data_IF_537030469608
#
_entry.id   IF_537030469608
#
_cell.length_a   1.000
_cell.length_b   1.000
_cell.length_c   1.000
_cell.angle_alpha   90.00
_cell.angle_beta   90.00
_cell.angle_gamma   90.00
#
_symmetry.space_group_name_H-M   'P 1'
#
loop_
_entity.id
_entity.type
_entity.pdbx_description
1 polymer ?
#
# COMPACT_ATOMS: atom_id res chain seq x y z
N UNK A 1 -0.48 -11.77 -19.58
CA UNK A 1 -1.95 -10.67 -19.28
C UNK A 1 -1.92 -9.34 -19.13
N UNK A 2 -2.44 -8.28 -19.93
CA UNK A 2 -1.73 -7.11 -20.24
C UNK A 2 -2.99 -6.71 -19.50
N UNK A 3 -2.41 -5.69 -18.40
CA UNK A 3 -2.88 -4.78 -17.68
C UNK A 3 -3.50 -3.37 -18.81
N UNK A 4 -4.99 -3.20 -18.68
CA UNK A 4 -5.68 -2.40 -19.28
C UNK A 4 -5.41 -0.82 -19.29
N UNK A 5 -4.42 -0.37 -19.92
CA UNK A 5 -4.08 1.02 -20.16
C UNK A 5 -4.82 2.00 -20.27
N UNK A 6 -4.97 2.68 -19.42
CA UNK A 6 -5.79 3.99 -19.31
C UNK A 6 -6.74 4.19 -18.20
N UNK A 7 -6.56 3.70 -17.11
CA UNK A 7 -7.40 4.26 -15.87
C UNK A 7 -6.65 4.25 -14.42
N UNK A 8 -6.77 5.49 -13.48
CA UNK A 8 -6.42 5.34 -12.74
C UNK A 8 -6.75 4.77 -11.66
N UNK A 9 -6.52 3.54 -11.78
CA UNK A 9 -7.05 2.20 -10.92
C UNK A 9 -6.10 1.33 -10.19
N UNK A 10 -6.28 1.78 -9.09
CA UNK A 10 -5.31 0.52 -8.42
C UNK A 10 -5.66 -0.44 -8.10
N UNK A 11 -4.71 -1.73 -8.61
CA UNK A 11 -4.84 -3.09 -8.95
C UNK A 11 -4.43 -3.63 -7.78
N UNK A 12 -5.14 -4.07 -6.93
CA UNK A 12 -4.41 -5.46 -6.35
C UNK A 12 -4.55 -6.80 -6.95
N UNK A 13 -3.53 -7.43 -6.46
CA UNK A 13 -3.61 -9.15 -6.65
C UNK A 13 -3.62 -9.81 -5.76
N UNK A 14 -4.81 -10.32 -5.52
CA UNK A 14 -5.34 -11.02 -4.23
C UNK A 14 -5.71 -12.47 -4.84
N UNK A 15 -5.33 -13.68 -4.58
CA UNK A 15 -5.43 -15.43 -4.70
C UNK A 15 -5.74 -15.18 -6.74
N UNK A 16 -4.91 -14.50 -7.45
CA UNK A 16 -4.53 -14.18 -8.81
C UNK A 16 -6.13 -13.86 -9.43
N UNK A 17 -6.83 -13.26 -8.41
CA UNK A 17 -7.54 -12.22 -9.36
C UNK A 17 -7.38 -10.53 -9.16
N UNK A 18 -7.59 -9.90 -10.07
CA UNK A 18 -7.36 -8.60 -9.89
C UNK A 18 -8.87 -8.08 -9.48
N UNK A 19 -8.28 -7.65 -8.17
CA UNK A 19 -9.46 -6.98 -7.82
C UNK A 19 -8.91 -4.73 -7.86
N UNK A 20 -9.95 -4.06 -8.38
CA UNK A 20 -10.33 -3.29 -8.17
C UNK A 20 -10.76 -2.28 -7.12
N UNK A 21 -9.02 -1.43 -6.66
CA UNK A 21 -9.15 -0.83 -5.21
C UNK A 21 -10.03 0.39 -5.84
N UNK A 22 -11.26 1.33 -5.88
CA UNK A 22 -11.07 2.91 -5.55
C UNK A 22 -10.49 3.32 -5.30
N UNK A 23 -9.85 4.59 -6.78
CA UNK A 23 -8.94 5.64 -6.20
C UNK A 23 -9.33 5.99 -4.87
N UNK A 24 -8.57 6.19 -3.65
CA UNK A 24 -8.88 6.37 -2.54
C UNK A 24 -9.12 7.79 -2.42
N UNK A 25 -10.40 8.03 -2.04
CA UNK A 25 -10.94 9.32 -1.43
C UNK A 25 -10.22 10.17 -0.31
N UNK A 26 -9.86 11.46 -0.41
CA UNK A 26 -9.29 12.35 0.32
C UNK A 26 -9.19 12.12 1.90
N UNK A 27 -10.49 11.32 2.30
CA UNK A 27 -10.73 10.57 3.76
C UNK A 27 -9.52 9.74 4.24
N UNK A 28 -9.69 8.86 3.19
CA UNK A 28 -8.69 7.82 3.08
C UNK A 28 -7.60 7.87 3.02
N UNK A 29 -6.89 8.43 2.59
CA UNK A 29 -5.20 9.61 2.44
C UNK A 29 -4.99 10.55 3.68
N UNK A 30 -6.37 11.06 4.64
CA UNK A 30 -6.28 11.78 5.55
C UNK A 30 -5.45 10.64 6.85
N UNK A 31 -6.43 9.47 6.83
CA UNK A 31 -6.24 8.31 7.59
C UNK A 31 -5.15 8.07 8.07
N UNK A 32 -4.72 7.27 6.65
CA UNK A 32 -3.53 6.44 6.80
C UNK A 32 -2.27 7.40 6.20
N UNK A 33 -2.59 8.79 6.50
CA UNK A 33 -1.10 9.55 6.71
C UNK A 33 -1.12 9.80 7.79
N UNK A 34 -2.59 9.98 8.83
CA UNK A 34 -2.10 10.38 9.98
C UNK A 34 -1.75 8.88 10.83
N UNK A 35 -2.14 7.99 10.36
CA UNK A 35 -1.89 6.63 11.24
C UNK A 35 -0.34 6.30 10.87
N UNK A 36 0.13 6.80 9.58
CA UNK A 36 1.53 6.32 9.18
C UNK A 36 2.31 7.30 10.13
N UNK A 37 2.17 8.76 10.35
CA UNK A 37 2.92 9.57 10.98
C UNK A 37 3.31 9.46 13.30
N UNK A 38 2.07 8.40 13.25
CA UNK A 38 1.70 7.96 14.44
C UNK A 38 2.62 6.52 14.76
N UNK A 39 2.94 5.87 13.73
CA UNK A 39 3.76 4.64 13.45
C UNK A 39 5.41 5.22 13.60
N UNK A 40 5.58 5.96 12.67
CA UNK A 40 6.98 6.42 12.11
C UNK A 40 7.45 7.10 13.29
N UNK A 41 6.96 8.17 14.25
CA UNK A 41 7.02 8.65 15.62
C UNK A 41 7.63 8.05 16.80
N UNK A 42 6.58 6.45 16.64
CA UNK A 42 7.30 5.41 17.49
C UNK A 42 7.76 4.88 17.30
N UNK A 43 7.91 4.16 15.91
CA UNK A 43 9.27 3.15 15.49
C UNK A 43 10.58 3.82 15.74
N UNK A 44 10.72 5.48 15.33
CA UNK A 44 12.02 6.13 15.04
C UNK A 44 12.32 6.03 16.27
N UNK A 45 11.58 6.78 17.72
CA UNK A 45 12.22 6.82 18.79
C UNK A 45 12.59 5.53 19.77
N UNK A 46 12.29 4.33 19.49
CA UNK A 46 12.73 3.19 19.32
C UNK A 46 13.74 2.51 18.75
N UNK A 47 14.15 3.05 17.61
CA UNK A 47 15.25 2.49 16.51
C UNK A 47 14.50 0.98 16.13
N UNK A 48 13.00 0.67 15.61
CA UNK A 48 12.29 -0.51 15.38
C UNK A 48 12.39 -1.07 14.05
N UNK A 49 12.67 -0.15 13.22
CA UNK A 49 13.00 -0.09 11.48
C UNK A 49 12.33 0.88 10.39
N UNK A 50 11.73 0.84 9.71
CA UNK A 50 11.01 1.66 8.78
C UNK A 50 10.02 1.50 8.04
N UNK A 51 8.75 2.68 8.08
CA UNK A 51 8.09 2.63 7.57
C UNK A 51 7.62 3.18 6.17
N UNK A 52 6.36 2.62 5.34
CA UNK A 52 6.06 3.05 3.91
C UNK A 52 4.68 3.64 3.95
N UNK A 53 4.63 4.26 2.76
CA UNK A 53 3.20 4.14 2.44
C UNK A 53 2.97 4.34 1.29
N UNK A 54 1.94 3.84 0.62
CA UNK A 54 1.39 3.49 -0.36
C UNK A 54 1.26 4.65 -1.62
N UNK A 55 1.82 4.69 -2.82
CA UNK A 55 1.66 3.37 -3.85
C UNK A 55 2.95 3.20 -3.36
N UNK A 56 3.50 1.52 -3.51
CA UNK A 56 4.40 0.89 -3.08
C UNK A 56 3.63 -0.78 -3.39
N UNK A 57 4.64 -1.49 -4.21
CA UNK A 57 4.65 -2.84 -4.56
C UNK A 57 5.50 -3.34 -3.84
N UNK A 58 4.73 -5.10 -2.87
CA UNK A 58 4.90 -5.93 -2.01
C UNK A 58 4.99 -7.08 -2.89
N UNK A 59 6.35 -7.32 -3.59
CA UNK A 59 6.18 -9.00 -3.47
C UNK A 59 6.24 -9.78 -2.80
N UNK A 60 5.56 -10.80 -2.30
CA UNK A 60 5.61 -11.93 -1.34
C UNK A 60 5.69 -13.26 -2.14
N UNK A 61 5.76 -13.25 -3.05
CA UNK A 61 6.27 -14.63 -3.50
C UNK A 61 6.34 -14.50 -5.49
N UNK A 62 6.76 -15.05 -6.19
CA UNK A 62 7.39 -14.90 -7.83
C UNK A 62 5.78 -14.67 -8.36
N UNK A 63 4.53 -14.83 -7.82
CA UNK A 63 3.08 -14.42 -8.10
C UNK A 63 2.46 -13.44 -7.48
N UNK A 64 2.83 -13.49 -6.64
CA UNK A 64 1.26 -12.79 -5.31
C UNK A 64 2.53 -11.12 -5.09
N UNK A 65 1.73 -10.01 -5.76
CA UNK A 65 2.66 -8.64 -5.80
C UNK A 65 1.41 -8.18 -4.75
N UNK A 66 1.45 -7.27 -4.27
CA UNK A 66 -0.13 -6.52 -3.29
C UNK A 66 0.74 -5.25 -2.76
N UNK A 67 -0.47 -4.39 -2.99
CA UNK A 67 -0.09 -2.73 -2.71
C UNK A 67 -0.46 -2.75 -1.16
N UNK A 68 0.35 -2.24 -0.43
CA UNK A 68 -0.22 -2.28 1.41
C UNK A 68 -0.71 -0.67 1.04
N UNK A 69 -1.67 -0.18 1.96
CA UNK A 69 -1.65 1.39 2.10
C UNK A 69 -0.20 1.99 3.19
N UNK A 70 -0.10 1.25 4.26
CA UNK A 70 0.99 1.42 5.29
C UNK A 70 1.99 -0.27 5.02
N UNK A 71 3.62 -0.01 5.14
CA UNK A 71 4.01 -1.17 5.40
C UNK A 71 5.32 -1.03 6.85
N UNK A 72 5.19 -1.81 7.32
CA UNK A 72 6.45 -1.14 8.33
C UNK A 72 7.45 -2.49 8.34
N UNK A 73 8.66 -2.39 8.06
CA UNK A 73 10.09 -3.81 7.86
C UNK A 73 11.33 -2.92 9.44
#
# INVERSE_FOLDING_TARGET
MSIPEGDDKHYGLIDRELILAPSPVTRHHRISRNLLRALEVFAESQSLGELFYAPMDVALSDHDVFQPDILFI
#
